data_IF_388390151955
#
_entry.id   IF_388390151955
#
_cell.length_a   1.000
_cell.length_b   1.000
_cell.length_c   1.000
_cell.angle_alpha   90.00
_cell.angle_beta   90.00
_cell.angle_gamma   90.00
#
_symmetry.space_group_name_H-M   'P 1'
#
loop_
_entity.id
_entity.type
_entity.pdbx_description
1 polymer ?
#
# COMPACT_ATOMS: atom_id res chain seq x y z
N UNK A 1 -19.72 -17.16 -13.82
CA UNK A 1 -19.20 -18.36 -13.01
C UNK A 1 -18.39 -17.47 -11.31
N UNK A 2 -19.20 -17.48 -10.57
CA UNK A 2 -18.22 -16.28 -9.30
C UNK A 2 -17.76 -17.28 -8.87
N UNK A 3 -16.08 -17.62 -9.08
CA UNK A 3 -15.24 -18.34 -7.92
C UNK A 3 -14.88 -17.44 -6.69
N UNK A 4 -15.36 -18.22 -5.61
CA UNK A 4 -15.74 -18.28 -4.28
C UNK A 4 -14.55 -18.02 -3.48
N UNK A 5 -13.42 -17.10 -4.00
CA UNK A 5 -12.72 -16.30 -3.10
C UNK A 5 -12.44 -15.04 -2.32
N UNK A 6 -13.61 -14.65 -2.63
CA UNK A 6 -14.41 -13.31 -1.59
C UNK A 6 -14.01 -13.85 -0.11
N UNK A 7 -14.20 -15.02 0.33
CA UNK A 7 -14.61 -15.63 1.22
C UNK A 7 -13.42 -15.78 2.38
N UNK A 8 -11.74 -15.54 2.04
CA UNK A 8 -11.44 -15.95 3.30
C UNK A 8 -10.62 -14.42 3.67
N UNK A 9 -10.84 -13.37 2.99
CA UNK A 9 -11.20 -12.06 3.57
C UNK A 9 -11.76 -11.83 4.37
N UNK A 10 -12.94 -12.00 4.15
CA UNK A 10 -14.04 -11.35 4.43
C UNK A 10 -14.95 -11.73 5.73
N UNK A 11 -14.20 -13.24 6.72
CA UNK A 11 -14.99 -13.87 7.58
C UNK A 11 -14.47 -13.04 8.87
N UNK A 12 -13.03 -12.67 9.31
CA UNK A 12 -12.97 -11.94 10.67
C UNK A 12 -13.03 -10.80 10.40
N UNK A 13 -13.88 -9.85 11.24
CA UNK A 13 -14.16 -8.55 11.84
C UNK A 13 -12.75 -8.03 11.75
N UNK A 14 -12.73 -6.59 11.12
CA UNK A 14 -11.69 -5.85 11.86
C UNK A 14 -11.30 -5.74 13.08
N UNK A 15 -12.40 -5.86 13.77
CA UNK A 15 -12.65 -5.73 15.42
C UNK A 15 -11.88 -6.56 15.98
N UNK A 16 -11.60 -7.96 15.72
CA UNK A 16 -10.89 -9.11 16.07
C UNK A 16 -9.25 -9.01 15.64
N UNK A 17 -8.61 -8.33 14.88
CA UNK A 17 -7.44 -7.85 14.62
C UNK A 17 -6.93 -6.92 15.39
N UNK A 18 -7.56 -5.55 15.56
CA UNK A 18 -7.59 -4.26 15.78
C UNK A 18 -8.53 -4.04 16.94
N UNK A 19 -7.52 -2.95 17.94
CA UNK A 19 -7.92 -1.91 18.83
C UNK A 19 -8.53 -0.68 18.02
N UNK A 20 -9.77 -1.23 17.49
CA UNK A 20 -10.36 0.49 16.65
C UNK A 20 -10.65 1.55 17.34
N UNK A 21 -10.69 1.86 18.81
CA UNK A 21 -10.12 2.54 19.58
C UNK A 21 -9.40 3.50 19.18
N UNK A 22 -8.36 2.73 19.69
CA UNK A 22 -7.06 3.15 19.97
C UNK A 22 -6.73 3.65 18.13
N UNK A 23 -6.90 2.75 17.08
CA UNK A 23 -6.76 2.71 15.47
C UNK A 23 -6.94 4.43 15.32
N UNK A 24 -8.44 4.74 16.10
CA UNK A 24 -8.73 5.85 15.63
C UNK A 24 -8.15 7.23 16.78
N UNK A 25 -7.66 7.00 18.01
CA UNK A 25 -7.04 8.04 18.50
C UNK A 25 -6.17 8.59 17.95
N UNK A 26 -5.22 7.78 17.62
CA UNK A 26 -3.37 7.58 17.08
C UNK A 26 -4.03 7.92 15.45
N UNK A 27 -4.30 7.96 14.85
CA UNK A 27 -4.88 8.25 13.33
C UNK A 27 -5.26 9.58 13.35
N UNK A 28 -6.18 10.27 14.49
CA UNK A 28 -6.78 11.62 15.10
C UNK A 28 -5.16 12.61 15.31
N UNK A 29 -4.81 11.84 16.50
CA UNK A 29 -3.37 12.51 16.25
C UNK A 29 -2.35 12.38 16.11
N UNK A 30 -1.96 11.67 15.04
CA UNK A 30 -0.89 11.91 14.24
C UNK A 30 -0.98 11.88 13.10
N UNK A 31 -2.12 11.77 12.15
CA UNK A 31 -2.13 11.38 10.82
C UNK A 31 -1.58 10.21 10.06
N UNK A 32 -1.43 9.32 11.25
CA UNK A 32 -1.07 8.15 10.39
C UNK A 32 -1.03 7.11 11.61
N UNK A 33 -1.10 5.50 10.92
CA UNK A 33 -0.81 4.42 12.06
C UNK A 33 -0.53 3.37 11.41
N UNK A 34 0.27 2.58 12.49
CA UNK A 34 0.80 1.08 11.59
C UNK A 34 0.06 -0.22 12.66
N UNK A 35 -0.40 -0.72 11.74
CA UNK A 35 -1.28 -2.27 12.25
C UNK A 35 0.01 -3.54 11.97
N UNK A 36 1.09 -3.57 13.10
CA UNK A 36 1.99 -4.78 12.82
C UNK A 36 0.71 -6.06 12.54
N UNK A 37 1.40 -6.90 11.82
CA UNK A 37 0.72 -8.62 11.94
C UNK A 37 -0.79 -8.72 11.37
N UNK A 38 -0.84 -7.17 10.76
CA UNK A 38 -2.34 -6.81 9.81
C UNK A 38 -3.10 -8.28 9.06
N UNK A 39 -1.62 -8.99 7.83
CA UNK A 39 -1.64 -9.92 7.37
C UNK A 39 -1.36 -11.17 7.76
N UNK A 40 -1.74 -11.61 8.12
CA UNK A 40 -1.14 -13.44 8.69
C UNK A 40 -0.56 -13.56 7.41
N UNK A 41 0.22 -15.01 7.51
CA UNK A 41 1.57 -15.17 6.83
C UNK A 41 0.57 -16.17 5.28
N UNK A 42 -0.55 -16.55 5.73
CA UNK A 42 -1.56 -17.13 4.66
C UNK A 42 -1.89 -16.41 3.55
N UNK A 43 -2.11 -14.73 4.54
CA UNK A 43 -2.44 -14.16 3.67
C UNK A 43 -2.07 -13.12 2.86
N UNK A 44 -0.60 -12.99 3.36
CA UNK A 44 0.38 -12.54 2.51
C UNK A 44 0.80 -13.54 1.62
N UNK A 45 0.89 -14.93 1.70
CA UNK A 45 1.66 -15.68 0.56
C UNK A 45 0.15 -15.88 -0.50
N UNK A 46 -1.00 -15.62 -0.19
CA UNK A 46 -1.84 -15.81 -1.02
C UNK A 46 -2.04 -14.52 -2.15
N UNK A 47 -1.55 -12.83 -1.48
CA UNK A 47 -1.67 -11.68 -1.93
C UNK A 47 0.04 -11.86 -2.94
N UNK A 48 1.02 -12.26 -2.90
CA UNK A 48 2.17 -12.82 -3.42
C UNK A 48 1.94 -13.97 -4.56
N UNK A 49 1.27 -14.83 -4.38
CA UNK A 49 0.59 -15.71 -5.58
C UNK A 49 0.19 -14.74 -6.94
N UNK A 50 -1.14 -14.17 -6.22
CA UNK A 50 -2.21 -13.39 -6.86
C UNK A 50 -0.95 -11.94 -8.29
N UNK A 51 -0.36 -11.57 -7.10
CA UNK A 51 0.97 -10.46 -7.22
C UNK A 51 1.81 -11.18 -8.54
N UNK A 52 2.09 -12.34 -8.41
CA UNK A 52 3.42 -13.01 -9.33
C UNK A 52 2.20 -13.72 -10.77
N UNK A 53 1.10 -14.01 -10.82
CA UNK A 53 0.26 -14.38 -11.56
C UNK A 53 0.09 -13.03 -12.40
N UNK A 54 -0.21 -12.05 -11.56
CA UNK A 54 -0.62 -10.28 -12.43
C UNK A 54 0.76 -10.04 -13.39
N UNK A 55 1.74 -10.40 -12.47
CA UNK A 55 2.91 -9.91 -13.40
C UNK A 55 3.75 -10.90 -14.28
N UNK A 56 3.47 -12.41 -14.36
CA UNK A 56 3.61 -12.80 -15.54
C UNK A 56 2.29 -12.77 -16.58
N UNK A 57 1.43 -12.95 -16.45
CA UNK A 57 -0.32 -12.97 -17.43
C UNK A 57 -0.82 -11.60 -17.44
N UNK A 58 -0.52 -10.78 -16.64
CA UNK A 58 -1.35 -9.33 -16.44
C UNK A 58 -0.41 -8.20 -17.51
N UNK A 59 0.97 -8.13 -16.77
CA UNK A 59 1.43 -6.93 -16.96
C UNK A 59 2.21 -6.93 -18.52
N UNK A 60 1.79 -7.92 -19.19
CA UNK A 60 2.44 -8.21 -20.44
C UNK A 60 1.05 -7.80 -21.62
N UNK A 61 0.14 -7.78 -20.95
CA UNK A 61 -0.77 -6.83 -22.02
C UNK A 61 -1.80 -5.61 -21.35
N UNK A 62 -1.36 -4.98 -20.35
CA UNK A 62 -1.37 -3.51 -19.91
C UNK A 62 -0.49 -2.43 -20.69
N UNK A 63 -1.10 -1.41 -21.18
CA UNK A 63 -0.66 -0.26 -21.43
C UNK A 63 0.79 0.00 -20.56
N UNK A 64 1.73 0.12 -21.43
CA UNK A 64 2.96 0.39 -20.81
C UNK A 64 3.18 1.64 -19.96
N UNK A 65 2.20 2.47 -19.79
CA UNK A 65 2.34 3.70 -19.51
C UNK A 65 1.80 3.62 -18.00
N UNK A 66 2.00 2.12 -17.38
CA UNK A 66 1.59 1.56 -16.08
C UNK A 66 2.11 0.96 -15.25
N UNK A 67 2.94 0.33 -16.54
CA UNK A 67 4.56 -0.71 -15.59
C UNK A 67 5.69 0.39 -16.39
N UNK A 68 6.73 0.19 -15.05
CA UNK A 68 7.51 1.23 -14.94
C UNK A 68 8.79 0.20 -14.38
N UNK A 69 10.18 0.10 -15.09
CA UNK A 69 11.10 -0.72 -14.87
C UNK A 69 12.17 0.38 -14.36
N UNK A 70 12.78 -0.18 -14.09
CA UNK A 70 14.29 0.27 -13.53
C UNK A 70 15.19 0.41 -15.09
N UNK A 71 15.41 -1.10 -15.43
CA UNK A 71 15.81 -1.08 -16.68
C UNK A 71 14.38 -1.50 -17.90
N UNK A 72 14.48 -0.61 -18.86
CA UNK A 72 13.24 -1.30 -19.57
C UNK A 72 13.23 -2.40 -20.61
N UNK A 73 14.56 -2.09 -20.99
CA UNK A 73 15.07 -3.87 -21.61
C UNK A 73 14.50 -5.10 -20.32
N UNK A 74 14.59 -5.09 -19.42
CA UNK A 74 14.83 -6.01 -18.25
C UNK A 74 13.67 -6.09 -17.54
N UNK A 75 12.67 -7.07 -17.83
CA UNK A 75 11.39 -7.08 -17.12
C UNK A 75 11.53 -7.40 -16.01
N UNK A 76 12.31 -8.27 -15.76
CA UNK A 76 12.50 -8.18 -13.84
C UNK A 76 13.22 -7.22 -12.79
N UNK A 77 13.05 -6.18 -13.58
CA UNK A 77 13.41 -5.15 -12.96
C UNK A 77 11.84 -4.09 -13.07
N UNK A 78 10.98 -4.41 -12.63
CA UNK A 78 9.57 -3.77 -12.46
C UNK A 78 10.10 -3.23 -10.76
N UNK A 79 9.44 -2.05 -10.76
CA UNK A 79 9.80 -1.01 -9.98
C UNK A 79 8.05 -0.23 -9.64
N UNK A 80 7.16 -0.32 -10.39
CA UNK A 80 5.86 0.14 -10.54
C UNK A 80 4.72 -0.10 -11.13
N UNK A 81 3.69 -0.20 -10.44
CA UNK A 81 2.29 -0.67 -11.72
C UNK A 81 1.56 0.12 -10.92
N UNK A 82 0.68 0.67 -11.75
CA UNK A 82 -0.22 1.49 -11.88
C UNK A 82 -1.83 1.33 -11.99
N UNK A 83 -2.75 1.63 -11.73
CA UNK A 83 -4.06 0.95 -11.76
C UNK A 83 -4.70 -0.15 -12.12
N UNK A 84 -4.14 -0.91 -11.24
CA UNK A 84 -4.44 -2.34 -10.82
C UNK A 84 -6.12 -2.91 -10.66
N UNK A 85 -6.64 -1.77 -9.99
CA UNK A 85 -7.87 -2.25 -10.08
C UNK A 85 -9.03 -1.87 -11.25
N UNK A 86 -8.23 -1.79 -12.73
CA UNK A 86 -8.63 -2.17 -14.06
C UNK A 86 -8.69 -3.18 -14.88
N UNK A 87 -7.03 -3.93 -14.12
CA UNK A 87 -6.83 -5.24 -14.64
C UNK A 87 -7.05 -6.72 -13.40
N UNK A 88 -7.41 -6.10 -12.61
CA UNK A 88 -7.18 -7.58 -11.38
C UNK A 88 -8.25 -7.42 -10.85
N UNK A 89 -9.53 -8.45 -10.52
CA UNK A 89 -10.49 -8.48 -9.77
C UNK A 89 -10.37 -8.77 -8.52
N UNK A 90 -9.02 -9.58 -7.95
CA UNK A 90 -8.24 -9.93 -6.80
C UNK A 90 -7.89 -8.97 -5.86
N UNK A 91 -6.98 -7.77 -7.09
CA UNK A 91 -6.54 -6.84 -6.46
C UNK A 91 -7.84 -5.62 -6.16
N UNK A 92 -8.73 -5.68 -6.80
CA UNK A 92 -10.03 -5.06 -6.77
C UNK A 92 -11.02 -5.12 -5.34
N UNK A 93 -11.51 -6.59 -5.16
CA UNK A 93 -11.88 -7.17 -3.80
C UNK A 93 -11.09 -6.98 -3.07
N UNK A 94 -9.56 -7.31 -2.29
CA UNK A 94 -8.75 -6.75 -2.00
C UNK A 94 -8.86 -5.50 -1.27
N UNK A 95 -8.71 -4.75 -2.44
CA UNK A 95 -9.06 -3.01 -1.89
C UNK A 95 -10.52 -2.42 -1.12
N UNK A 96 -11.61 -3.42 -2.24
CA UNK A 96 -12.90 -3.06 -1.43
C UNK A 96 -13.46 -3.62 -0.23
N UNK A 97 -12.71 -4.73 0.40
CA UNK A 97 -13.22 -5.60 1.74
C UNK A 97 -11.88 -4.53 2.63
N UNK A 98 -11.44 -4.96 3.71
CA UNK A 98 -10.77 -4.61 4.62
C UNK A 98 -9.80 -2.83 4.36
N UNK A 99 -9.55 -3.14 4.00
CA UNK A 99 -8.89 -1.24 3.24
C UNK A 99 -10.02 -0.03 3.31
N UNK A 100 -10.98 -0.58 2.34
CA UNK A 100 -12.01 -0.07 2.47
C UNK A 100 -12.96 0.68 4.06
N UNK A 101 -12.64 -0.54 4.46
CA UNK A 101 -13.44 -0.93 5.82
C UNK A 101 -12.91 0.26 7.11
N UNK A 102 -11.73 0.09 6.83
CA UNK A 102 -10.49 1.12 8.01
C UNK A 102 -10.55 2.49 7.06
N UNK A 103 -10.74 2.67 6.22
CA UNK A 103 -10.72 3.86 5.74
C UNK A 103 -12.36 4.95 5.69
N UNK A 104 -13.43 3.80 5.59
CA UNK A 104 -14.30 4.52 6.43
C UNK A 104 -14.68 4.53 7.93
N UNK A 105 -13.82 3.97 8.66
CA UNK A 105 -13.65 3.45 10.07
C UNK A 105 -13.08 4.87 10.51
N UNK A 106 -11.89 5.38 9.36
CA UNK A 106 -11.29 6.08 10.63
C UNK A 106 -11.63 8.09 9.98
N UNK A 107 -12.65 7.82 8.71
CA UNK A 107 -12.90 8.82 8.48
C UNK A 107 -14.18 8.89 9.23
N UNK A 108 -15.20 8.10 9.43
CA UNK A 108 -16.77 7.89 9.58
C UNK A 108 -17.45 8.52 8.70
N UNK A 109 -17.45 8.25 7.41
CA UNK A 109 -17.41 8.69 6.42
C UNK A 109 -17.48 7.64 5.19
N UNK A 110 -18.12 7.35 4.37
CA UNK A 110 -18.28 6.34 2.94
C UNK A 110 -17.05 6.61 2.40
N UNK A 111 -16.17 5.70 1.35
CA UNK A 111 -15.39 5.83 0.61
C UNK A 111 -15.48 4.92 -0.53
N UNK A 112 -14.54 5.58 -1.55
CA UNK A 112 -14.27 5.15 -3.17
C UNK A 112 -12.85 4.45 -2.52
N UNK A 113 -13.01 3.17 -3.09
CA UNK A 113 -11.51 3.02 -3.74
C UNK A 113 -10.59 3.59 -5.08
N UNK A 114 -9.74 4.27 -5.14
CA UNK A 114 -9.56 4.80 -6.45
C UNK A 114 -8.46 3.86 -7.03
N UNK A 115 -7.41 3.49 -6.69
CA UNK A 115 -6.47 2.85 -7.15
C UNK A 115 -5.40 1.52 -6.52
N UNK A 116 -5.00 0.62 -6.57
CA UNK A 116 -3.76 -0.14 -6.39
C UNK A 116 -2.99 0.06 -6.84
N UNK A 117 -1.74 -0.02 -6.90
CA UNK A 117 -0.44 0.11 -7.06
C UNK A 117 0.50 -0.54 -6.50
N UNK A 118 1.87 -1.05 -7.10
CA UNK A 118 2.94 -1.60 -6.66
C UNK A 118 3.50 -0.73 -6.82
N UNK A 119 4.90 -0.52 -6.12
CA UNK A 119 6.18 -0.24 -5.43
C UNK A 119 7.11 -1.47 -5.23
N UNK A 120 8.07 -1.22 -6.21
CA UNK A 120 9.16 -2.10 -5.31
C UNK A 120 10.35 -1.30 -5.68
N UNK A 121 11.23 -0.98 -4.58
CA UNK A 121 12.66 -0.42 -4.61
C UNK A 121 13.87 -1.10 -4.72
N UNK A 122 14.18 -1.22 -5.91
CA UNK A 122 15.48 -2.57 -6.16
C UNK A 122 16.48 -1.90 -5.07
N UNK A 123 17.74 -2.98 -4.80
CA UNK A 123 18.78 -2.50 -3.83
C UNK A 123 19.71 -1.05 -4.56
N UNK A 124 19.56 -0.50 -3.53
CA UNK A 124 20.94 1.00 -3.79
C UNK A 124 19.51 1.67 -4.49
N UNK A 125 19.01 2.03 -4.73
CA UNK A 125 17.07 2.92 -4.51
C UNK A 125 17.89 3.85 -4.13
N UNK A 126 17.43 5.05 -4.29
CA UNK A 126 17.37 6.53 -4.11
C UNK A 126 15.88 6.94 -2.72
N UNK A 127 16.37 7.34 -1.83
CA UNK A 127 14.92 8.03 -1.12
C UNK A 127 13.73 8.98 -2.15
N UNK A 128 12.62 8.40 -1.28
CA UNK A 128 11.70 9.01 -2.47
C UNK A 128 11.51 10.55 -0.97
N UNK A 129 11.84 11.37 -1.65
CA UNK A 129 11.88 13.02 -1.17
C UNK A 129 10.47 13.11 0.05
N UNK A 130 10.41 13.86 1.15
CA UNK A 130 9.36 14.20 1.81
C UNK A 130 8.21 14.84 0.71
N UNK A 131 6.87 14.35 0.61
CA UNK A 131 6.04 14.94 -0.02
C UNK A 131 4.03 14.57 0.93
N UNK A 132 3.17 14.87 -0.11
CA UNK A 132 2.39 14.91 0.49
C UNK A 132 1.37 14.17 -0.53
N UNK A 133 0.46 13.14 -0.44
CA UNK A 133 -0.30 12.45 -1.43
C UNK A 133 -1.63 13.14 -2.18
N UNK A 134 -2.21 13.94 -0.59
CA UNK A 134 -3.99 14.51 -1.60
C UNK A 134 -2.73 15.86 -2.46
N UNK A 135 -1.50 16.41 -2.05
CA UNK A 135 -0.98 17.38 -2.98
C UNK A 135 0.17 17.31 -3.83
N UNK A 136 -0.10 16.76 -4.65
CA UNK A 136 0.76 16.94 -5.44
C UNK A 136 0.21 18.44 -6.10
N UNK A 137 0.64 19.12 -5.97
CA UNK A 137 1.01 20.51 -6.87
C UNK A 137 1.73 22.05 -5.94
N UNK A 138 1.70 21.53 -5.04
CA UNK A 138 2.45 23.13 -4.57
C UNK A 138 2.81 22.75 -2.79
N UNK A 139 3.84 23.29 -2.62
CA UNK A 139 5.29 23.19 -1.79
C UNK A 139 3.90 24.65 -1.26
N UNK A 140 3.45 24.04 -0.06
CA UNK A 140 2.56 25.95 0.86
C UNK A 140 4.28 25.75 1.64
N UNK A 141 4.90 26.58 1.87
CA UNK A 141 6.01 26.90 2.55
C UNK A 141 5.98 27.85 3.80
N UNK A 142 4.41 26.66 4.27
CA UNK A 142 4.53 27.02 5.61
C UNK A 142 4.36 25.62 6.17
N UNK A 143 4.64 24.56 5.36
CA UNK A 143 4.34 23.09 6.06
C UNK A 143 5.77 22.87 7.42
N UNK A 144 5.55 23.04 8.28
CA UNK A 144 6.30 22.92 9.41
C UNK A 144 6.70 21.44 9.66
N UNK A 145 7.42 21.12 9.68
CA UNK A 145 7.92 19.16 9.82
C UNK A 145 8.24 19.65 11.42
N UNK A 146 7.45 19.18 12.50
CA UNK A 146 7.38 19.40 13.79
C UNK A 146 8.47 18.03 14.22
N UNK A 147 8.23 16.83 13.78
CA UNK A 147 8.77 15.64 14.51
C UNK A 147 8.78 14.79 13.06
N UNK A 148 9.95 14.27 12.83
CA UNK A 148 9.64 13.10 12.21
C UNK A 148 10.03 11.69 12.59
N UNK A 149 8.94 10.73 12.58
CA UNK A 149 9.16 9.73 12.83
C UNK A 149 9.43 7.87 12.08
N UNK A 150 10.63 7.26 12.37
CA UNK A 150 10.80 6.35 11.30
C UNK A 150 9.87 5.18 11.71
N UNK A 151 9.12 4.61 10.64
CA UNK A 151 8.48 3.48 10.79
C UNK A 151 8.98 2.03 10.50
N UNK A 152 9.40 1.31 11.78
CA UNK A 152 9.68 -0.19 11.10
C UNK A 152 8.73 -1.18 10.65
N UNK A 153 9.00 -1.64 9.99
CA UNK A 153 7.51 -2.49 9.48
C UNK A 153 8.00 -3.71 8.52
N UNK A 154 7.09 -4.99 9.06
CA UNK A 154 7.85 -5.97 8.22
C UNK A 154 6.47 -6.50 7.50
N UNK A 155 6.41 -7.83 6.42
CA UNK A 155 6.01 -8.29 5.90
C UNK A 155 4.60 -8.57 6.54
N UNK A 156 2.81 -7.84 5.72
CA UNK A 156 1.81 -8.10 6.70
C UNK A 156 1.62 -6.67 7.40
N UNK A 157 2.56 -5.90 7.73
CA UNK A 157 2.16 -4.65 8.09
C UNK A 157 1.65 -3.86 7.69
N UNK A 158 0.11 -2.93 8.16
CA UNK A 158 -0.30 -2.19 7.28
C UNK A 158 0.10 -0.81 7.86
N UNK A 159 0.67 0.20 6.81
CA UNK A 159 0.86 1.22 7.86
C UNK A 159 -0.11 2.47 6.65
N UNK A 160 -0.99 2.84 7.24
CA UNK A 160 -1.50 4.03 6.83
C UNK A 160 -1.46 5.13 7.12
N UNK A 161 -1.60 6.58 6.02
CA UNK A 161 -1.95 8.00 6.13
C UNK A 161 -2.55 8.98 5.68
N UNK A 162 -3.15 9.85 6.59
CA UNK A 162 -4.04 11.26 5.89
C UNK A 162 -3.67 11.46 4.89
N UNK A 163 -3.85 12.06 3.94
CA UNK A 163 -3.20 12.45 2.20
C UNK A 163 -2.31 13.73 2.51
N UNK A 164 -2.28 14.31 3.84
CA UNK A 164 -1.59 15.20 3.59
C UNK A 164 -0.15 15.60 5.00
N UNK A 165 -0.81 13.72 5.40
CA UNK A 165 0.74 13.73 6.09
C UNK A 165 1.94 13.57 5.16
N UNK A 166 3.03 14.87 5.91
CA UNK A 166 3.90 14.47 5.06
C UNK A 166 4.76 13.18 5.26
N UNK A 167 5.41 12.06 4.17
CA UNK A 167 6.25 11.15 4.05
C UNK A 167 7.00 10.99 3.59
N UNK A 168 8.03 10.33 3.57
CA UNK A 168 9.00 9.70 3.01
C UNK A 168 9.18 8.63 2.78
N UNK A 169 10.47 7.93 2.01
CA UNK A 169 10.69 6.33 1.98
C UNK A 169 12.39 6.34 1.98
N UNK A 170 12.82 6.37 3.02
CA UNK A 170 14.45 5.80 2.90
C UNK A 170 14.92 5.44 1.70
N UNK A 171 15.97 5.32 1.82
CA UNK A 171 17.36 5.01 0.41
C UNK A 171 17.02 3.28 0.78
N UNK A 172 16.88 1.97 0.18
CA UNK A 172 16.97 0.98 0.26
C UNK A 172 18.40 0.28 0.14
N UNK A 173 19.03 0.70 1.59
CA UNK A 173 20.81 -0.16 1.96
C UNK A 173 21.07 -1.51 1.84
N UNK A 174 20.08 -2.54 1.88
CA UNK A 174 19.65 -3.42 1.29
C UNK A 174 20.05 -4.63 0.23
N UNK A 175 20.40 -5.85 0.33
CA UNK A 175 20.74 -6.41 -1.35
C UNK A 175 19.43 -6.66 -1.75
N UNK A 176 18.29 -6.74 -1.05
CA UNK A 176 16.97 -7.59 -1.24
C UNK A 176 15.73 -6.52 -2.13
N UNK A 177 15.30 -6.26 -2.88
CA UNK A 177 14.32 -5.58 -3.51
C UNK A 177 13.13 -5.71 -2.09
N UNK A 178 12.56 -4.15 -1.95
CA UNK A 178 11.39 -3.68 -0.99
C UNK A 178 9.93 -3.37 -2.12
N UNK A 179 9.34 -4.69 -2.38
CA UNK A 179 7.66 -4.55 -3.13
C UNK A 179 6.91 -3.56 -2.04
N UNK A 180 5.90 -2.98 -2.14
CA UNK A 180 4.60 -3.11 -1.13
C UNK A 180 3.69 -2.77 -2.50
N UNK A 181 2.61 -3.06 -1.59
CA UNK A 181 1.36 -2.36 -2.54
C UNK A 181 0.64 -1.51 -2.15
N UNK A 182 -0.30 -0.22 -2.85
CA UNK A 182 -0.49 1.19 -1.82
C UNK A 182 -1.62 0.90 -2.99
N UNK A 183 -2.60 1.26 -1.11
CA UNK A 183 -4.37 1.37 -1.57
C UNK A 183 -4.74 2.84 -1.40
N UNK A 184 -4.86 3.51 -2.34
CA UNK A 184 -5.82 4.81 -1.87
C UNK A 184 -7.63 4.95 -2.41
N UNK A 185 -7.87 5.61 -1.87
CA UNK A 185 -9.00 6.35 -1.91
C UNK A 185 -8.69 7.38 -2.06
N UNK A 186 -10.24 8.05 -2.65
CA UNK A 186 -10.32 9.72 -2.67
C UNK A 186 -9.55 10.38 -1.13
N UNK A 187 -9.92 10.13 -0.03
CA UNK A 187 -9.35 10.39 1.18
C UNK A 187 -8.38 9.85 1.66
N UNK A 188 -7.73 8.88 1.33
CA UNK A 188 -6.75 7.61 2.21
C UNK A 188 -5.39 7.18 1.07
N UNK A 189 -4.40 7.21 1.88
CA UNK A 189 -3.43 6.37 1.24
C UNK A 189 -2.92 5.58 2.11
N UNK A 190 -2.99 3.89 2.11
CA UNK A 190 -2.44 2.49 2.65
C UNK A 190 -1.39 1.90 1.90
N UNK A 191 -0.30 1.51 2.73
CA UNK A 191 0.59 0.40 2.40
C UNK A 191 0.97 -0.43 2.91
N UNK A 192 0.59 -2.09 2.15
CA UNK A 192 0.78 -2.62 2.52
C UNK A 192 2.34 -3.50 2.37
N UNK A 193 3.27 -3.50 3.25
CA UNK A 193 4.45 -4.10 2.84
C UNK A 193 4.23 -5.62 2.87
N UNK A 194 4.38 -6.11 1.70
CA UNK A 194 4.23 -7.73 1.35
C UNK A 194 5.76 -8.23 1.39
N UNK A 195 7.10 -7.56 1.27
CA UNK A 195 8.46 -8.32 2.05
C UNK A 195 9.00 -7.50 3.06
N UNK A 196 10.20 -7.99 3.40
CA UNK A 196 10.82 -7.40 4.64
C UNK A 196 11.65 -6.53 4.05
N UNK A 197 12.15 -5.39 5.05
CA UNK A 197 13.06 -4.56 4.93
C UNK A 197 14.27 -5.12 5.43
N UNK A 198 14.14 -6.22 7.05
CA UNK A 198 15.22 -6.01 7.79
C UNK A 198 16.74 -7.04 7.21
N UNK A 199 17.55 -6.27 7.62
CA UNK A 199 19.01 -6.29 7.08
C UNK A 199 19.34 -6.62 5.70
#
# INVERSE_FOLDING_TARGET
MRVAMASQFSSIELSERVELSELKKSFKRDGYFRLNYFLTPEEIQNIRSHLEEYQEKIVPTIPNRYAFYENKADESTLIRLERMLGFSDFFKELAEGVFKDIAELLMEEKCEVNNVSYFCKPPGAKPTPPHQDGQYFMHSKDAFVTQEETQEVGPGTLLGHHPLTIHLAGENRSKRWRPALCYSSELHVYYILLYSPIV
#
